data_IF_678260107249
#
_entry.id   IF_678260107249
#
_cell.length_a   1.000
_cell.length_b   1.000
_cell.length_c   1.000
_cell.angle_alpha   90.00
_cell.angle_beta   90.00
_cell.angle_gamma   90.00
#
_symmetry.space_group_name_H-M   'P 1'
#
loop_
_entity.id
_entity.type
_entity.pdbx_description
1 polymer ?
#
# COMPACT_ATOMS: atom_id res chain seq x y z
N UNK A 1 22.43 -3.44 -7.15
CA UNK A 1 22.37 -4.77 -7.78
C UNK A 1 21.83 -5.86 -7.11
N UNK A 2 20.72 -6.63 -7.81
CA UNK A 2 20.02 -7.42 -7.09
C UNK A 2 20.36 -9.08 -7.86
N UNK A 3 21.28 -9.28 -6.20
CA UNK A 3 21.19 -10.86 -6.51
C UNK A 3 19.61 -11.00 -6.59
N UNK A 4 19.05 -11.66 -7.76
CA UNK A 4 18.16 -12.49 -7.70
C UNK A 4 18.47 -14.19 -8.40
N UNK A 5 18.17 -14.92 -8.06
CA UNK A 5 19.15 -16.17 -7.81
C UNK A 5 18.47 -17.14 -9.44
N UNK A 6 19.13 -17.37 -10.54
CA UNK A 6 18.81 -17.23 -11.66
C UNK A 6 18.55 -18.98 -11.86
N UNK A 7 18.82 -19.52 -10.57
CA UNK A 7 18.68 -20.73 -10.45
C UNK A 7 17.53 -21.53 -9.89
N UNK A 8 16.45 -20.45 -9.46
CA UNK A 8 15.35 -20.78 -8.66
C UNK A 8 14.10 -21.08 -9.27
N UNK A 9 13.74 -22.55 -8.73
CA UNK A 9 13.12 -23.16 -9.97
C UNK A 9 11.81 -23.02 -8.92
N UNK A 10 11.01 -22.27 -8.90
CA UNK A 10 9.50 -21.71 -8.66
C UNK A 10 8.63 -23.16 -8.72
N UNK A 11 9.11 -23.94 -7.83
CA UNK A 11 8.10 -25.12 -7.51
C UNK A 11 7.09 -25.20 -7.18
N UNK A 12 6.20 -24.09 -6.88
CA UNK A 12 4.76 -23.61 -6.80
C UNK A 12 4.57 -22.60 -6.35
N UNK A 13 3.70 -21.96 -7.20
CA UNK A 13 2.93 -20.27 -7.04
C UNK A 13 1.71 -20.61 -6.29
N UNK A 14 1.66 -19.96 -5.00
CA UNK A 14 0.86 -20.13 -4.48
C UNK A 14 -0.31 -18.78 -4.50
N UNK A 15 -1.20 -19.79 -5.46
CA UNK A 15 -2.39 -19.04 -5.86
C UNK A 15 -3.36 -17.89 -5.18
N UNK A 16 -3.43 -16.96 -4.72
CA UNK A 16 -3.67 -16.41 -3.81
C UNK A 16 -5.37 -16.34 -4.51
N UNK A 17 -6.66 -16.40 -3.62
CA UNK A 17 -7.59 -16.31 -4.47
C UNK A 17 -7.80 -14.93 -4.91
N UNK A 18 -8.61 -15.12 -5.91
CA UNK A 18 -8.43 -13.19 -6.71
C UNK A 18 -9.58 -12.47 -5.95
N UNK A 19 -10.30 -12.53 -4.62
CA UNK A 19 -10.21 -11.56 -3.74
C UNK A 19 -9.69 -11.21 -3.05
N UNK A 20 -8.31 -11.99 -2.65
CA UNK A 20 -6.96 -11.70 -1.57
C UNK A 20 -6.47 -10.79 -2.66
N UNK A 21 -5.80 -10.57 -3.81
CA UNK A 21 -5.55 -10.36 -5.00
C UNK A 21 -6.17 -8.73 -5.05
N UNK A 22 -7.66 -8.76 -5.29
CA UNK A 22 -7.84 -7.34 -5.14
C UNK A 22 -7.25 -6.16 -4.13
N UNK A 23 -7.54 -6.91 -2.93
CA UNK A 23 -7.26 -5.99 -1.68
C UNK A 23 -5.37 -5.70 -1.70
N UNK A 24 -4.88 -6.45 -2.39
CA UNK A 24 -3.00 -6.26 -2.23
C UNK A 24 -3.09 -4.91 -3.54
N UNK A 25 -3.67 -5.01 -4.25
CA UNK A 25 -3.57 -4.07 -5.36
C UNK A 25 -4.43 -2.80 -4.67
N UNK A 26 -4.90 -2.78 -4.18
CA UNK A 26 -6.12 -1.46 -3.57
C UNK A 26 -4.82 -1.27 -2.87
N UNK A 27 -4.19 -1.82 -2.27
CA UNK A 27 -2.97 -1.31 -1.23
C UNK A 27 -2.25 -0.72 -1.94
N UNK A 28 -1.48 -1.16 -3.12
CA UNK A 28 -0.49 -0.75 -4.20
C UNK A 28 -1.18 0.35 -4.70
N UNK A 29 -1.87 0.85 -5.39
CA UNK A 29 -2.84 1.84 -5.19
C UNK A 29 -2.63 3.02 -4.53
N UNK A 30 -3.26 2.78 -3.11
CA UNK A 30 -3.21 3.82 -1.91
C UNK A 30 -1.93 3.99 -1.52
N UNK A 31 -0.96 2.95 -1.23
CA UNK A 31 0.47 3.10 -1.01
C UNK A 31 1.30 4.37 -2.09
N UNK A 32 0.69 3.97 -3.20
CA UNK A 32 2.04 4.70 -4.27
C UNK A 32 1.16 5.89 -4.51
N UNK A 33 0.12 5.96 -4.39
CA UNK A 33 -0.57 7.43 -4.23
C UNK A 33 -0.09 8.50 -2.94
N UNK A 34 -0.10 7.77 -2.11
CA UNK A 34 0.65 8.43 -0.45
C UNK A 34 1.86 9.02 -0.85
N UNK A 35 2.83 7.85 -1.40
CA UNK A 35 4.29 7.94 -1.15
C UNK A 35 4.27 9.25 -2.66
N UNK A 36 3.72 9.53 -3.43
CA UNK A 36 3.81 10.32 -4.66
C UNK A 36 3.30 11.39 -3.47
N UNK A 37 2.61 11.76 -3.25
CA UNK A 37 2.16 12.59 -2.68
C UNK A 37 3.19 13.42 -1.17
N UNK A 38 3.73 12.31 -0.24
CA UNK A 38 4.42 12.70 0.88
C UNK A 38 5.44 13.18 -0.12
N UNK A 39 6.47 12.36 -1.04
CA UNK A 39 7.82 12.74 -1.08
C UNK A 39 7.97 13.87 -2.19
N UNK A 40 6.67 14.54 -2.48
CA UNK A 40 7.05 15.80 -3.88
C UNK A 40 7.30 15.06 -4.81
N UNK A 41 7.55 14.32 -5.23
CA UNK A 41 8.04 13.47 -6.19
C UNK A 41 7.04 14.35 -7.57
N UNK A 42 7.50 15.15 -8.28
CA UNK A 42 6.74 16.05 -9.47
C UNK A 42 5.81 15.35 -9.84
N UNK A 43 5.32 16.09 -9.80
CA UNK A 43 3.36 14.76 -9.93
C UNK A 43 3.14 15.59 -11.04
N UNK A 44 3.84 14.46 -12.01
CA UNK A 44 3.89 14.59 -13.90
C UNK A 44 2.26 14.38 -13.99
N UNK A 45 1.44 14.12 -13.17
CA UNK A 45 -0.18 13.83 -13.53
C UNK A 45 -1.40 14.54 -13.13
N UNK A 46 -2.57 15.07 -13.33
CA UNK A 46 -4.00 15.43 -12.99
C UNK A 46 -4.43 14.03 -12.43
N UNK A 47 -4.17 13.46 -12.61
CA UNK A 47 -4.93 11.76 -12.52
C UNK A 47 -4.79 11.48 -10.56
N UNK A 48 -3.24 11.31 -11.06
CA UNK A 48 -2.59 11.45 -9.54
C UNK A 48 -2.84 12.06 -8.82
N UNK A 49 -2.90 13.60 -8.87
CA UNK A 49 -3.39 14.45 -7.80
C UNK A 49 -4.39 14.13 -7.62
N UNK A 50 -5.78 13.93 -8.43
CA UNK A 50 -6.73 13.17 -8.16
C UNK A 50 -7.38 12.36 -7.22
N UNK A 51 -6.68 11.45 -7.55
CA UNK A 51 -6.59 10.29 -6.78
C UNK A 51 -6.01 10.19 -5.09
N UNK A 52 -5.00 11.50 -5.07
CA UNK A 52 -4.23 11.96 -3.39
C UNK A 52 -5.23 12.83 -2.73
N UNK A 53 -5.69 13.78 -3.76
CA UNK A 53 -6.83 14.86 -3.17
C UNK A 53 -7.80 13.72 -2.52
N UNK A 54 -8.43 12.80 -3.14
CA UNK A 54 -9.78 12.17 -3.08
C UNK A 54 -9.17 11.31 -1.71
N UNK A 55 -8.20 10.51 -1.78
CA UNK A 55 -7.64 10.00 -0.49
C UNK A 55 -7.98 10.84 1.02
N UNK A 56 -7.21 12.00 0.88
CA UNK A 56 -7.04 12.76 1.75
C UNK A 56 -8.39 13.35 2.26
N UNK A 57 -9.56 13.27 1.60
CA UNK A 57 -11.15 13.64 1.57
C UNK A 57 -11.36 12.72 2.39
N UNK A 58 -11.06 11.31 2.00
CA UNK A 58 -11.83 9.84 2.66
C UNK A 58 -11.39 9.27 3.73
N UNK A 59 -10.11 9.59 4.21
CA UNK A 59 -9.37 9.22 5.18
C UNK A 59 -9.09 10.22 5.95
N UNK A 60 -8.46 11.39 5.37
CA UNK A 60 -7.55 11.93 6.36
C UNK A 60 -8.25 12.78 6.80
N UNK A 61 -9.68 13.26 7.03
CA UNK A 61 -10.61 14.49 7.25
C UNK A 61 -10.63 15.67 6.58
N UNK A 62 -9.75 15.83 5.25
CA UNK A 62 -9.44 16.60 4.37
C UNK A 62 -8.02 16.94 4.84
N UNK A 63 -7.55 16.41 5.41
CA UNK A 63 -6.02 17.14 6.06
C UNK A 63 -4.89 16.06 4.69
N UNK A 64 -3.87 17.35 4.31
CA UNK A 64 -2.98 16.90 3.56
C UNK A 64 -2.15 15.81 4.13
N UNK A 65 -2.00 14.66 3.33
CA UNK A 65 -1.33 13.45 3.88
C UNK A 65 -0.04 13.81 4.03
N UNK A 66 0.30 13.57 5.32
CA UNK A 66 1.84 14.22 5.95
C UNK A 66 2.23 13.24 7.03
N UNK A 67 3.47 13.40 7.86
CA UNK A 67 4.27 12.57 8.28
C UNK A 67 3.34 12.48 9.91
N UNK A 68 2.72 11.25 10.40
CA UNK A 68 2.03 11.44 11.92
C UNK A 68 3.61 12.23 12.84
N UNK A 69 2.71 12.93 13.69
CA UNK A 69 3.56 13.27 14.54
C UNK A 69 4.22 12.14 15.80
N UNK A 70 5.27 12.49 16.51
CA UNK A 70 6.20 11.91 16.86
C UNK A 70 5.51 11.30 18.23
N UNK A 71 4.10 11.76 18.75
CA UNK A 71 3.42 11.54 19.50
C UNK A 71 2.39 10.57 19.19
N UNK A 72 1.82 9.88 17.78
CA UNK A 72 0.83 8.83 17.94
C UNK A 72 1.35 7.74 17.97
N UNK A 73 1.10 6.56 18.11
CA UNK A 73 0.89 5.77 18.68
C UNK A 73 0.20 4.57 17.86
N UNK A 74 0.85 3.72 17.00
CA UNK A 74 0.20 2.78 15.90
C UNK A 74 0.81 1.50 16.07
N UNK A 75 -0.95 0.81 16.10
CA UNK A 75 -0.53 -0.54 16.70
C UNK A 75 -1.49 -1.70 15.53
N UNK A 76 -1.06 -2.66 15.17
CA UNK A 76 -1.89 -3.68 13.96
C UNK A 76 -2.59 -4.43 14.92
N UNK A 77 -3.63 -4.64 14.68
CA UNK A 77 -4.49 -5.36 15.41
C UNK A 77 -4.91 -6.83 14.10
N UNK A 78 -4.14 -8.06 14.33
CA UNK A 78 -4.59 -9.13 13.63
C UNK A 78 -5.15 -10.10 14.50
N UNK A 79 -6.42 -10.46 13.91
CA UNK A 79 -7.08 -11.39 14.52
C UNK A 79 -6.69 -13.04 13.38
N UNK A 80 -6.13 -14.12 14.40
CA UNK A 80 -5.08 -15.45 13.91
C UNK A 80 -6.45 -16.06 14.11
N UNK A 81 -6.74 -16.93 12.87
CA UNK A 81 -7.06 -18.13 13.37
C UNK A 81 -6.51 -19.37 13.55
N UNK A 82 -6.26 -20.08 14.47
CA UNK A 82 -5.36 -21.14 14.82
C UNK A 82 -5.78 -22.20 14.20
N UNK A 83 -6.91 -22.35 12.86
CA UNK A 83 -7.18 -23.49 12.43
C UNK A 83 -7.02 -23.46 11.18
N UNK A 84 -6.44 -22.66 10.17
CA UNK A 84 -6.13 -22.54 8.89
C UNK A 84 -4.37 -22.52 9.10
N UNK A 85 -3.67 -23.61 8.48
CA UNK A 85 -2.51 -23.23 7.36
C UNK A 85 -2.64 -22.92 5.98
#
# INVERSE_FOLDING_TARGET
MVNANKESEIANVQSLRSKEVVLLQLVDVLLGAVQSRYNNSEITGVAKNEIATRIEELFFCKRKICASPWWEQKFNVFQLNMRGG
#
